data_IF_522293362340
#
_entry.id   IF_522293362340
#
_cell.length_a   1.000
_cell.length_b   1.000
_cell.length_c   1.000
_cell.angle_alpha   90.00
_cell.angle_beta   90.00
_cell.angle_gamma   90.00
#
_symmetry.space_group_name_H-M   'P 1'
#
loop_
_entity.id
_entity.type
_entity.pdbx_description
1 polymer ?
#
# COMPACT_ATOMS: atom_id res chain seq x y z
N UNK A 1 -0.10 -4.32 -11.00
CA UNK A 1 0.27 -4.36 -10.04
C UNK A 1 -0.42 -3.63 -8.59
N UNK A 2 0.03 -2.32 -8.99
CA UNK A 2 -0.55 -1.45 -8.08
C UNK A 2 -2.29 -0.76 -8.55
N UNK A 3 -2.48 -0.68 -9.66
CA UNK A 3 -3.66 -0.45 -10.46
C UNK A 3 -4.40 -1.57 -9.83
N UNK A 4 -4.23 -3.23 -9.78
CA UNK A 4 -5.44 -4.18 -9.31
C UNK A 4 -5.26 -3.94 -7.72
N UNK A 5 -4.39 -3.25 -6.70
CA UNK A 5 -4.58 -3.39 -5.57
C UNK A 5 -5.39 -1.93 -5.50
N UNK A 6 -5.73 -1.01 -5.92
CA UNK A 6 -6.30 0.30 -5.99
C UNK A 6 -8.14 -0.60 -6.06
N UNK A 7 -8.12 -1.51 -7.21
CA UNK A 7 -9.12 -1.93 -7.76
C UNK A 7 -9.90 -2.57 -6.45
N UNK A 8 -9.11 -3.74 -6.17
CA UNK A 8 -9.39 -4.72 -5.50
C UNK A 8 -9.53 -4.23 -3.54
N UNK A 9 -8.84 -3.18 -2.99
CA UNK A 9 -9.37 -2.36 -2.40
C UNK A 9 -11.00 -1.51 -2.09
N UNK A 10 -11.08 -0.93 -3.43
CA UNK A 10 -12.26 -0.17 -3.79
C UNK A 10 -13.63 -1.28 -4.05
N UNK A 11 -13.21 -2.10 -4.24
CA UNK A 11 -14.43 -3.23 -4.50
C UNK A 11 -14.31 -4.29 -2.88
N UNK A 12 -13.81 -4.62 -2.14
CA UNK A 12 -13.85 -4.52 -1.06
C UNK A 12 -14.67 -3.40 -0.31
N UNK A 13 -14.62 -2.24 -0.38
CA UNK A 13 -15.09 -1.25 0.10
C UNK A 13 -16.55 -0.99 -0.27
N UNK A 14 -16.51 -1.16 -1.67
CA UNK A 14 -17.86 -1.39 -1.89
C UNK A 14 -18.75 -2.40 -1.32
N UNK A 15 -17.77 -3.59 -1.41
CA UNK A 15 -19.02 -4.80 -0.65
C UNK A 15 -19.32 -4.47 0.55
N UNK A 16 -18.17 -3.92 1.39
CA UNK A 16 -18.87 -4.01 2.82
C UNK A 16 -19.91 -3.21 2.91
N UNK A 17 -19.94 -1.82 1.83
CA UNK A 17 -21.34 -0.75 1.87
C UNK A 17 -22.43 -1.54 1.34
N UNK A 18 -22.40 -2.62 0.32
CA UNK A 18 -23.36 -3.79 -0.03
C UNK A 18 -24.14 -4.65 0.79
N UNK A 19 -23.10 -4.66 1.92
CA UNK A 19 -23.63 -6.00 2.82
C UNK A 19 -22.97 -7.20 2.35
N UNK A 20 -21.84 -7.45 1.52
CA UNK A 20 -21.50 -8.73 0.83
C UNK A 20 -20.12 -9.15 1.52
N UNK A 21 -20.07 -9.72 2.69
CA UNK A 21 -19.09 -10.13 3.19
C UNK A 21 -18.52 -10.99 3.30
N UNK A 22 -18.73 -12.42 1.98
CA UNK A 22 -18.00 -13.09 1.73
C UNK A 22 -17.34 -12.31 0.11
N UNK A 23 -17.61 -11.88 -0.81
CA UNK A 23 -16.86 -10.64 -1.76
C UNK A 23 -16.09 -9.39 -1.07
N UNK A 24 -16.61 -9.32 -0.03
CA UNK A 24 -15.35 -8.56 0.76
C UNK A 24 -14.24 -9.20 0.90
N UNK A 25 -14.35 -9.59 1.82
CA UNK A 25 -13.21 -10.93 2.29
C UNK A 25 -11.81 -11.35 1.25
N UNK A 26 -12.85 -12.07 0.38
CA UNK A 26 -12.13 -12.12 -1.24
C UNK A 26 -11.57 -11.00 -1.61
N UNK A 27 -11.89 -9.83 -1.89
CA UNK A 27 -11.55 -8.71 -2.40
C UNK A 27 -10.26 -8.02 -1.64
N UNK A 28 -10.41 -8.47 -0.30
CA UNK A 28 -9.35 -8.15 0.75
C UNK A 28 -8.47 -8.91 1.09
N UNK A 29 -8.26 -10.19 0.38
CA UNK A 29 -7.50 -10.91 0.04
C UNK A 29 -6.97 -10.52 -0.82
N UNK A 30 -7.45 -10.30 -2.22
CA UNK A 30 -6.71 -9.89 -3.40
C UNK A 30 -5.83 -8.47 -3.16
N UNK A 31 -6.64 -8.38 -2.56
CA UNK A 31 -5.88 -6.35 -1.98
C UNK A 31 -4.47 -6.69 -1.02
N UNK A 32 -4.47 -7.58 -0.49
CA UNK A 32 -3.20 -7.61 0.65
C UNK A 32 -2.16 -8.69 0.27
N UNK A 33 -2.76 -9.60 -1.33
CA UNK A 33 -1.67 -10.05 -1.94
C UNK A 33 -0.99 -8.90 -2.99
N UNK A 34 -1.62 -7.96 -3.53
CA UNK A 34 -1.41 -7.48 -4.64
C UNK A 34 -0.79 -5.80 -3.94
N UNK A 35 -0.89 -5.64 -2.00
CA UNK A 35 -0.34 -4.97 -1.70
C UNK A 35 1.38 -5.07 -1.43
N UNK A 36 1.97 -6.16 -1.51
CA UNK A 36 3.20 -6.85 -1.25
C UNK A 36 3.85 -5.98 -2.01
N UNK A 37 3.66 -6.58 -3.79
CA UNK A 37 4.58 -5.60 -4.67
C UNK A 37 4.51 -4.09 -4.64
N UNK A 38 3.45 -3.45 -4.13
CA UNK A 38 3.13 -2.18 -3.70
C UNK A 38 4.64 -1.52 -3.02
N UNK A 39 4.29 -2.01 -1.90
CA UNK A 39 5.40 -1.79 -0.37
C UNK A 39 6.72 -2.53 -0.58
N UNK A 40 6.94 -3.21 -1.86
CA UNK A 40 8.21 -3.54 -2.74
C UNK A 40 9.11 -2.34 -3.25
N UNK A 41 7.87 -2.06 -4.02
CA UNK A 41 8.19 -1.36 -5.01
C UNK A 41 8.67 -0.01 -4.17
N UNK A 42 8.30 0.48 -3.26
CA UNK A 42 8.10 1.96 -2.44
C UNK A 42 9.77 1.91 -2.01
N UNK A 43 10.26 0.90 -2.03
CA UNK A 43 11.60 1.22 -1.85
C UNK A 43 12.48 1.33 -3.31
N UNK A 44 12.17 1.72 -3.84
CA UNK A 44 12.31 2.58 -5.31
C UNK A 44 12.62 4.03 -5.28
N UNK A 45 11.59 4.52 -3.89
CA UNK A 45 10.99 5.87 -3.59
C UNK A 45 12.58 6.51 -3.00
N UNK A 46 12.74 8.12 -3.82
CA UNK A 46 14.05 8.59 -3.54
C UNK A 46 13.79 9.29 -1.72
N UNK A 47 14.57 8.24 -0.91
CA UNK A 47 14.45 8.44 0.86
C UNK A 47 15.39 9.63 1.15
N UNK A 48 15.60 10.73 2.09
CA UNK A 48 16.50 11.20 2.56
C UNK A 48 17.00 10.96 3.65
N UNK A 49 16.42 9.90 4.34
CA UNK A 49 17.23 9.03 5.34
C UNK A 49 16.86 7.38 5.50
N UNK A 50 17.60 6.85 3.85
CA UNK A 50 17.92 5.92 3.44
C UNK A 50 17.28 4.26 4.24
N UNK A 51 18.27 4.44 5.61
CA UNK A 51 18.61 3.64 6.15
C UNK A 51 17.03 3.50 7.16
N UNK A 52 16.44 4.68 7.61
CA UNK A 52 15.27 4.38 8.44
C UNK A 52 14.07 3.75 7.34
N UNK A 53 14.08 4.34 6.40
CA UNK A 53 13.40 3.89 5.43
C UNK A 53 13.36 2.19 5.02
N UNK A 54 14.27 1.20 5.10
CA UNK A 54 14.95 0.56 4.93
C UNK A 54 14.23 -0.18 6.00
N UNK A 55 14.63 0.09 7.10
CA UNK A 55 14.18 -0.55 8.81
C UNK A 55 12.66 -0.60 8.58
N UNK A 56 12.07 0.71 8.21
CA UNK A 56 10.96 0.13 8.38
C UNK A 56 9.74 -0.38 7.00
N UNK A 57 10.22 -0.43 6.08
CA UNK A 57 10.10 -0.95 4.88
C UNK A 57 9.99 -2.39 4.84
N UNK A 58 11.32 -3.31 5.93
CA UNK A 58 10.85 -4.53 6.38
C UNK A 58 9.81 -4.89 7.16
N UNK A 59 9.32 -3.98 8.32
CA UNK A 59 8.21 -4.20 9.13
C UNK A 59 7.18 -3.81 8.45
N UNK A 60 7.13 -3.30 7.41
CA UNK A 60 5.93 -3.37 6.46
C UNK A 60 5.72 -4.23 5.68
N UNK A 61 6.82 -4.75 4.90
CA UNK A 61 6.37 -5.96 4.05
C UNK A 61 6.32 -7.29 5.26
N UNK A 62 6.76 -7.61 6.65
CA UNK A 62 6.45 -8.18 7.27
C UNK A 62 5.00 -8.31 7.59
N UNK A 63 3.98 -6.67 7.51
CA UNK A 63 2.77 -6.44 8.57
C UNK A 63 2.05 -6.89 6.88
N UNK A 64 2.52 -6.91 5.72
CA UNK A 64 1.85 -7.13 4.30
C UNK A 64 1.65 -8.90 4.56
N UNK A 65 2.66 -9.32 4.43
CA UNK A 65 2.88 -10.92 5.26
C UNK A 65 1.59 -11.77 5.66
N UNK A 66 1.29 -10.87 7.24
CA UNK A 66 1.05 -11.19 7.98
C UNK A 66 -0.88 -10.57 8.13
N UNK A 67 -0.94 -9.60 7.24
CA UNK A 67 -2.30 -9.56 6.84
C UNK A 67 -2.26 -10.02 5.67
N UNK A 68 -2.04 -11.15 4.53
CA UNK A 68 -2.18 -12.18 3.76
C UNK A 68 -2.69 -13.18 4.83
N UNK A 69 -1.85 -14.16 5.27
CA UNK A 69 -2.33 -14.92 6.79
C UNK A 69 -3.30 -14.60 7.53
N UNK A 70 -3.85 -13.45 8.20
CA UNK A 70 -5.10 -12.93 8.73
C UNK A 70 -6.14 -12.99 7.59
N UNK A 71 -6.44 -12.24 6.44
CA UNK A 71 -6.81 -12.57 5.23
C UNK A 71 -7.06 -13.88 4.92
N UNK A 72 -6.45 -14.90 5.05
CA UNK A 72 -6.22 -16.58 4.92
C UNK A 72 -7.85 -16.88 5.83
N UNK A 73 -6.99 -16.84 6.93
CA UNK A 73 -7.83 -17.61 8.55
C UNK A 73 -9.10 -17.09 8.60
N UNK A 74 -9.73 -15.98 8.06
CA UNK A 74 -10.84 -14.90 7.73
C UNK A 74 -11.82 -15.73 6.74
N UNK A 75 -11.04 -15.93 5.97
CA UNK A 75 -12.16 -16.84 4.80
C UNK A 75 -12.32 -18.38 5.10
N UNK A 76 -10.98 -18.51 6.09
CA UNK A 76 -11.65 -20.45 6.44
C UNK A 76 -12.16 -20.33 7.86
N UNK A 77 -13.06 -19.09 8.08
CA UNK A 77 -13.81 -18.58 9.10
C UNK A 77 -12.75 -18.80 10.61
N UNK A 78 -11.71 -19.05 10.75
CA UNK A 78 -10.98 -19.42 11.84
C UNK A 78 -11.11 -18.07 12.65
N UNK A 79 -10.93 -16.87 11.93
CA UNK A 79 -10.81 -15.76 12.92
C UNK A 79 -12.13 -14.66 12.43
N UNK A 80 -13.02 -14.73 13.04
CA UNK A 80 -14.49 -13.88 13.59
C UNK A 80 -14.45 -12.70 14.05
N UNK A 81 -15.18 -11.64 13.57
CA UNK A 81 -15.57 -10.56 14.64
C UNK A 81 -14.51 -9.67 15.06
N UNK A 82 -14.74 -9.72 16.67
CA UNK A 82 -13.53 -8.61 17.56
C UNK A 82 -11.76 -9.56 17.05
N UNK A 83 -12.01 -10.64 17.55
CA UNK A 83 -10.46 -11.52 17.08
C UNK A 83 -10.36 -11.07 15.43
N UNK A 84 -10.55 -11.00 14.59
CA UNK A 84 -10.29 -10.94 13.34
C UNK A 84 -9.51 -9.32 13.39
N UNK A 85 -10.69 -8.08 14.05
CA UNK A 85 -10.21 -6.67 14.07
C UNK A 85 -9.33 -6.91 14.81
N UNK A 86 -8.87 -7.65 15.95
CA UNK A 86 -7.61 -6.89 16.63
C UNK A 86 -6.30 -7.99 16.32
N UNK A 87 -6.30 -8.72 15.13
CA UNK A 87 -5.72 -9.37 14.78
C UNK A 87 -4.99 -8.91 13.54
N UNK A 88 -5.85 -8.34 12.88
CA UNK A 88 -5.50 -7.25 11.58
C UNK A 88 -5.09 -6.18 12.01
N UNK A 89 -5.46 -5.45 12.94
CA UNK A 89 -5.04 -3.90 13.56
C UNK A 89 -3.35 -3.78 13.20
N UNK A 90 -2.62 -4.52 14.11
CA UNK A 90 -1.14 -4.82 13.83
C UNK A 90 -0.90 -4.56 12.83
N UNK A 91 -0.58 -5.57 11.87
CA UNK A 91 0.00 -5.21 10.62
C UNK A 91 -0.40 -3.91 9.48
N UNK A 92 -2.02 -3.96 10.01
CA UNK A 92 -2.11 -2.46 8.75
C UNK A 92 -1.62 -1.35 9.47
N UNK A 93 -1.15 -0.96 10.86
CA UNK A 93 -0.51 0.05 11.47
C UNK A 93 1.07 0.06 10.71
N UNK A 94 1.43 -1.44 10.54
CA UNK A 94 3.19 -1.56 10.23
C UNK A 94 3.08 -0.91 8.44
N UNK A 95 1.93 -1.79 7.83
CA UNK A 95 1.95 -0.92 6.39
C UNK A 95 1.73 0.17 6.30
N UNK A 96 0.68 1.16 7.20
CA UNK A 96 0.54 2.56 7.38
C UNK A 96 2.16 3.38 7.91
N UNK A 97 2.53 2.84 8.49
CA UNK A 97 3.52 3.75 9.15
C UNK A 97 4.61 3.36 7.94
N UNK A 98 4.49 2.48 7.21
CA UNK A 98 5.96 2.10 5.63
C UNK A 98 5.50 3.16 4.74
N UNK A 99 4.37 3.07 4.85
CA UNK A 99 3.23 3.94 3.67
C UNK A 99 3.79 5.53 3.62
N UNK A 100 3.53 6.00 5.31
CA UNK A 100 3.78 7.05 5.82
C UNK A 100 5.46 7.73 5.67
N UNK A 101 5.95 6.45 6.41
CA UNK A 101 7.69 6.51 6.25
C UNK A 101 8.07 7.13 4.98
N UNK A 102 7.69 6.37 4.44
CA UNK A 102 8.33 6.29 2.62
C UNK A 102 8.22 8.00 2.04
N UNK A 103 6.54 8.16 2.01
CA UNK A 103 6.15 9.36 1.44
C UNK A 103 6.97 10.79 1.76
N UNK A 104 6.75 10.46 3.17
CA UNK A 104 7.61 11.44 4.08
C UNK A 104 9.13 11.87 3.86
N UNK A 105 9.50 11.23 3.97
CA UNK A 105 11.20 10.95 4.05
C UNK A 105 11.85 11.05 2.26
N UNK A 106 10.33 10.63 1.58
CA UNK A 106 10.57 11.19 -0.19
C UNK A 106 10.02 12.43 -0.60
N UNK A 107 9.22 13.35 0.37
CA UNK A 107 8.37 14.39 0.14
C UNK A 107 9.01 15.23 -1.00
N UNK A 108 8.60 15.71 -1.78
CA UNK A 108 9.16 16.04 -3.56
C UNK A 108 10.55 15.77 -3.93
N UNK A 109 10.80 14.08 -3.67
CA UNK A 109 12.26 13.65 -4.46
C UNK A 109 11.87 13.77 -6.09
N UNK A 110 12.80 13.86 -6.51
CA UNK A 110 13.28 13.73 -7.91
C UNK A 110 12.49 12.20 -8.50
N UNK A 111 11.36 13.05 -9.44
CA UNK A 111 10.85 11.64 -10.18
C UNK A 111 9.34 11.64 -9.58
N UNK A 112 9.12 11.96 -8.17
CA UNK A 112 7.87 11.52 -7.65
C UNK A 112 7.03 13.08 -7.10
N UNK A 113 5.53 12.98 -7.97
CA UNK A 113 5.03 14.21 -7.65
C UNK A 113 4.54 14.19 -6.39
N UNK A 114 4.64 15.64 -5.40
CA UNK A 114 4.41 16.12 -4.14
C UNK A 114 2.98 15.22 -3.96
N UNK A 115 2.00 15.74 -5.29
CA UNK A 115 0.39 15.20 -4.75
C UNK A 115 0.67 13.47 -4.46
N UNK A 116 1.40 12.85 -5.43
CA UNK A 116 2.00 11.44 -4.94
C UNK A 116 1.87 11.32 -3.71
N UNK A 117 3.18 11.81 -3.00
CA UNK A 117 3.54 11.91 -1.58
C UNK A 117 2.66 12.19 -0.82
N UNK A 118 1.69 13.47 -1.03
CA UNK A 118 0.93 14.00 -0.25
C UNK A 118 -0.55 12.84 0.19
N UNK A 119 -0.74 12.06 -1.01
CA UNK A 119 -1.92 11.10 -0.85
C UNK A 119 -0.90 9.87 -0.34
N UNK A 120 0.23 9.66 -0.27
CA UNK A 120 0.98 8.51 0.71
C UNK A 120 0.53 8.78 1.87
N UNK A 121 1.25 9.72 2.47
CA UNK A 121 0.93 10.64 4.02
C UNK A 121 -0.75 10.51 4.43
N UNK A 122 -1.45 10.90 3.26
CA UNK A 122 -2.71 10.55 3.94
C UNK A 122 -3.49 9.31 3.94
N UNK A 123 -3.20 8.64 2.95
CA UNK A 123 -3.32 6.92 3.48
C UNK A 123 -2.66 6.04 4.48
N UNK A 124 -1.38 6.34 4.83
CA UNK A 124 -0.44 5.94 6.20
C UNK A 124 -1.00 6.23 7.35
N UNK A 125 -1.50 8.09 7.63
CA UNK A 125 -2.82 8.32 8.49
C UNK A 125 -3.87 7.78 8.66
N UNK A 126 -4.05 7.44 7.73
CA UNK A 126 -5.59 6.89 7.59
C UNK A 126 -5.23 5.53 8.12
N UNK A 127 -5.07 4.45 7.45
CA UNK A 127 -4.35 3.19 8.20
C UNK A 127 -4.36 3.08 9.61
N UNK A 128 -3.27 4.15 9.91
CA UNK A 128 -3.23 4.18 10.98
C UNK A 128 -4.31 4.28 12.34
N UNK A 129 -4.90 6.05 11.90
CA UNK A 129 -6.12 5.82 12.44
C UNK A 129 -7.31 4.80 12.43
N UNK A 130 -7.33 3.96 11.07
CA UNK A 130 -8.27 1.90 10.86
C UNK A 130 -7.32 1.03 12.59
N UNK A 131 -6.71 1.37 12.45
CA UNK A 131 -5.87 0.60 13.29
C UNK A 131 -5.89 0.97 14.83
N UNK A 132 -5.46 2.39 14.98
CA UNK A 132 -5.82 2.57 16.57
C UNK A 132 -6.92 2.58 17.00
N UNK A 133 -8.06 2.98 16.19
CA UNK A 133 -9.58 3.03 16.10
C UNK A 133 -9.92 1.86 16.22
N UNK A 134 -9.42 0.34 15.49
CA UNK A 134 -10.12 -0.99 16.02
C UNK A 134 -9.73 -1.20 17.63
N UNK A 135 -8.48 -1.03 18.05
CA UNK A 135 -7.64 -1.22 19.28
C UNK A 135 -8.10 -0.20 20.52
N UNK A 136 -8.61 0.77 20.32
CA UNK A 136 -9.62 1.56 20.98
C UNK A 136 -10.93 1.10 21.26
N UNK A 137 -11.53 0.10 20.51
CA UNK A 137 -13.19 -0.02 20.53
C UNK A 137 -13.44 1.20 19.67
N UNK A 138 -13.53 2.01 18.78
CA UNK A 138 -13.96 3.31 18.00
C UNK A 138 -14.35 3.03 16.60
N UNK A 139 -15.30 2.12 16.94
CA UNK A 139 -15.90 1.74 15.52
C UNK A 139 -16.08 2.59 14.85
N UNK A 140 -16.54 4.11 15.39
CA UNK A 140 -17.05 5.36 14.25
C UNK A 140 -15.68 6.25 13.76
N UNK A 141 -14.87 5.93 14.54
CA UNK A 141 -13.06 6.56 14.25
C UNK A 141 -12.75 5.30 13.13
N UNK A 142 -12.69 4.47 13.04
CA UNK A 142 -12.45 3.72 12.13
C UNK A 142 -13.16 3.41 10.62
N UNK A 143 -14.38 3.50 10.77
CA UNK A 143 -15.58 3.72 9.48
C UNK A 143 -14.91 5.10 9.18
N UNK A 144 -15.22 5.95 9.80
CA UNK A 144 -14.60 7.66 9.07
C UNK A 144 -13.25 7.37 8.46
N UNK A 145 -12.59 6.97 9.26
CA UNK A 145 -10.73 6.34 8.53
C UNK A 145 -11.11 6.24 7.50
N UNK A 146 -11.75 4.97 7.39
CA UNK A 146 -11.93 4.04 5.96
C UNK A 146 -12.36 4.54 5.21
N UNK A 147 -13.48 5.65 5.20
CA UNK A 147 -14.18 6.23 3.76
C UNK A 147 -13.20 7.23 3.31
N UNK A 148 -12.12 7.78 3.99
CA UNK A 148 -10.96 9.14 3.66
C UNK A 148 -10.09 8.34 2.66
N UNK A 149 -9.56 7.04 3.60
CA UNK A 149 -8.35 6.09 3.42
C UNK A 149 -8.51 5.88 2.38
N UNK A 150 -9.81 4.62 2.11
CA UNK A 150 -9.58 4.14 0.95
C UNK A 150 -9.74 5.09 -0.28
N UNK A 151 -10.14 6.01 -0.77
CA UNK A 151 -10.24 7.11 -1.70
C UNK A 151 -8.61 7.57 -1.72
N UNK A 152 -7.72 8.06 -1.05
CA UNK A 152 -6.83 8.30 -0.84
C UNK A 152 -5.74 7.09 -1.38
N UNK A 153 -5.65 5.68 -0.90
CA UNK A 153 -5.07 4.77 -1.06
C UNK A 153 -5.32 4.85 -2.77
N UNK A 154 -6.58 4.66 -3.31
CA UNK A 154 -6.74 4.59 -4.76
C UNK A 154 -5.62 5.45 -5.26
N UNK A 155 -6.39 6.53 -5.19
CA UNK A 155 -5.91 7.99 -5.79
C UNK A 155 -3.92 7.95 -5.80
N UNK A 156 -3.69 7.36 -4.63
CA UNK A 156 -1.85 7.45 -4.26
C UNK A 156 -1.51 5.88 -5.24
N UNK A 157 -2.31 4.98 -4.59
CA UNK A 157 -1.74 3.80 -6.10
C UNK A 157 -1.53 3.47 -7.37
N UNK A 158 -2.51 4.34 -7.85
CA UNK A 158 -2.69 5.09 -9.29
C UNK A 158 -1.61 6.05 -9.65
N UNK A 159 -1.09 7.27 -8.32
CA UNK A 159 0.08 7.69 -8.76
C UNK A 159 1.43 6.92 -8.66
N UNK A 160 1.33 6.20 -7.57
CA UNK A 160 2.52 5.46 -7.72
C UNK A 160 2.71 4.45 -8.96
N UNK A 161 1.96 3.53 -9.36
CA UNK A 161 1.38 2.47 -10.81
C UNK A 161 2.23 3.68 -11.73
N UNK A 162 1.39 5.26 -12.32
CA UNK A 162 1.91 5.76 -13.08
C UNK A 162 3.43 6.06 -13.10
N UNK A 163 3.92 6.31 -12.03
CA UNK A 163 5.65 6.58 -12.03
C UNK A 163 6.32 5.82 -12.04
N UNK A 164 6.26 4.70 -11.33
CA UNK A 164 6.72 3.28 -12.01
C UNK A 164 6.91 2.94 -13.31
N UNK A 165 5.61 3.17 -13.77
CA UNK A 165 5.84 3.12 -15.16
C UNK A 165 6.30 3.91 -16.08
N UNK A 166 6.55 5.17 -15.74
CA UNK A 166 7.64 6.17 -16.28
C UNK A 166 9.04 5.84 -16.09
N UNK A 167 9.58 5.76 -14.88
CA UNK A 167 10.72 4.74 -14.22
C UNK A 167 11.06 3.95 -15.31
N UNK A 168 10.27 2.58 -15.73
CA UNK A 168 10.38 1.93 -16.45
C UNK A 168 10.41 2.14 -17.79
N UNK A 169 9.76 3.00 -17.87
CA UNK A 169 10.02 3.53 -19.75
C UNK A 169 11.35 3.69 -19.98
N UNK A 170 11.89 4.75 -19.03
CA UNK A 170 13.16 5.79 -18.98
C UNK A 170 14.23 4.81 -19.17
N UNK A 171 14.48 3.83 -18.35
CA UNK A 171 15.60 2.76 -18.17
C UNK A 171 15.53 1.98 -19.30
N UNK A 172 14.40 1.44 -19.84
CA UNK A 172 14.57 0.88 -21.72
C UNK A 172 15.05 1.49 -22.39
N UNK A 173 14.70 3.09 -22.22
CA UNK A 173 15.37 4.06 -23.20
C UNK A 173 16.78 4.06 -23.21
N UNK A 174 17.80 4.01 -22.36
CA UNK A 174 18.87 4.01 -21.88
C UNK A 174 19.61 3.42 -22.17
N UNK A 175 19.52 1.82 -21.60
CA UNK A 175 19.56 0.79 -22.22
C UNK A 175 19.99 0.64 -24.03
N UNK A 176 18.91 1.14 -24.55
CA UNK A 176 19.00 0.97 -26.25
C UNK A 176 20.21 1.96 -26.40
N UNK A 177 20.08 3.50 -26.15
CA UNK A 177 21.29 4.29 -26.38
C UNK A 177 22.76 3.24 -26.15
N UNK A 178 22.45 2.70 -25.45
CA UNK A 178 24.20 2.24 -24.44
C UNK A 178 24.65 0.95 -25.24
N UNK A 179 23.40 0.34 -26.11
CA UNK A 179 23.67 -0.97 -26.85
C UNK A 179 24.18 -0.27 -27.94
N UNK A 180 23.70 0.54 -28.66
CA UNK A 180 23.85 1.02 -29.69
C UNK A 180 25.01 1.77 -29.59
N UNK A 181 25.42 2.58 -28.50
CA UNK A 181 27.46 3.02 -28.44
C UNK A 181 28.11 2.13 -28.31
N UNK A 182 28.01 1.24 -27.69
CA UNK A 182 28.82 -0.59 -27.09
C UNK A 182 28.88 -0.83 -28.80
N UNK A 183 27.83 -1.24 -29.64
CA UNK A 183 27.75 -1.83 -30.91
C UNK A 183 28.66 -0.35 -32.22
N UNK A 184 29.11 0.67 -31.55
CA UNK A 184 29.51 1.84 -32.43
C UNK A 184 31.44 2.30 -31.89
N UNK A 185 31.50 0.75 -31.58
CA UNK A 185 32.80 1.11 -30.67
C UNK A 185 34.14 0.29 -31.51
N UNK A 186 34.57 0.56 -32.88
CA UNK A 186 35.00 -0.17 -33.66
C UNK A 186 36.41 -1.35 -32.44
#
# INVERSE_FOLDING_TARGET
>A
MTYGSAVALLVAFASQLLGWPAARSWFLLIWAVLLLPVVIGLFRHPMRWPAWGVFVGFWGGVGVVFLIVVQILALWDVLRGPAYGGWSAWPLALVGLWILVASSLGFGGEGFPRVVDGLGILTGIGLLAISTGTWAGGADVARVAAVVTVPAYCLWAFGLGFVFWRLAAGNRGREAISGTRAAALP
#
